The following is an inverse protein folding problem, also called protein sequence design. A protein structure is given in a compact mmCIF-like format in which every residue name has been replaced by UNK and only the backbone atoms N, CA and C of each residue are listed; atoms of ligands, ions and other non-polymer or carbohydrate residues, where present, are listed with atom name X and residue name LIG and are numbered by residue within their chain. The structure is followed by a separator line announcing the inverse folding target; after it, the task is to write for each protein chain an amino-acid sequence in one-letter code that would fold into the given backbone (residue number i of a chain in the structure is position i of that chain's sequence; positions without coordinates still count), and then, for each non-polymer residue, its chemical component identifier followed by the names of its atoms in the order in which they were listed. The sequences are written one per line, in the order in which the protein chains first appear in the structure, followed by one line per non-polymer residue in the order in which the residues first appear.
data_IF_634379043144
#
_entry.id   IF_634379043144
#
_cell.length_a   1.000
_cell.length_b   1.000
_cell.length_c   1.000
_cell.angle_alpha   90.00
_cell.angle_beta   90.00
_cell.angle_gamma   90.00
#
_symmetry.space_group_name_H-M   'P 1'
#
loop_
_entity.id
_entity.type
_entity.pdbx_description
1 polymer ?
#
# COMPACT_ATOMS: atom_id res chain seq x y z
N UNK A 1 8.41 14.60 21.53
CA UNK A 1 6.92 14.82 20.91
C UNK A 1 7.29 14.01 19.43
N UNK A 2 6.17 13.96 18.72
CA UNK A 2 5.67 13.17 17.62
C UNK A 2 6.50 14.26 16.54
N UNK A 3 6.82 13.68 14.95
CA UNK A 3 7.09 15.00 14.00
C UNK A 3 5.98 14.87 13.40
N UNK A 4 5.59 15.74 12.92
CA UNK A 4 4.56 15.88 11.97
C UNK A 4 4.74 15.41 10.74
N UNK A 5 3.74 13.97 9.99
CA UNK A 5 3.32 13.63 8.89
C UNK A 5 3.61 14.79 7.72
N UNK A 6 4.73 15.10 6.84
CA UNK A 6 4.92 15.39 6.06
C UNK A 6 3.08 15.61 4.94
N UNK A 7 2.59 16.93 4.63
CA UNK A 7 0.83 17.07 3.89
C UNK A 7 1.18 16.22 2.56
N UNK A 8 2.68 15.84 1.70
CA UNK A 8 2.44 15.46 0.58
C UNK A 8 2.45 14.11 1.12
N UNK A 9 2.97 13.28 1.95
CA UNK A 9 2.80 11.76 2.88
C UNK A 9 1.15 11.93 2.92
N UNK A 10 0.65 12.45 3.80
CA UNK A 10 -0.80 12.24 3.61
C UNK A 10 -1.56 12.28 2.95
N UNK A 11 -1.17 13.30 1.83
CA UNK A 11 -1.83 13.41 0.80
C UNK A 11 -1.68 11.97 -0.26
N UNK A 12 -0.27 11.36 -0.30
CA UNK A 12 -0.05 10.28 -0.65
C UNK A 12 -1.12 8.91 -0.08
N UNK A 13 -0.99 8.99 1.54
CA UNK A 13 -1.87 7.75 2.31
C UNK A 13 -3.49 8.25 1.47
N UNK A 14 -4.17 9.06 1.60
CA UNK A 14 -5.62 9.89 1.16
C UNK A 14 -5.04 9.19 -0.41
N UNK A 15 -4.66 8.62 -1.28
CA UNK A 15 -5.03 8.68 -2.70
C UNK A 15 -4.36 7.06 -2.57
N UNK A 16 -3.66 6.59 -2.05
CA UNK A 16 -3.71 4.61 -1.60
C UNK A 16 -4.69 4.47 -0.75
N UNK A 17 -5.36 4.88 -0.16
CA UNK A 17 -6.46 4.65 0.02
C UNK A 17 -7.72 4.74 -0.30
N UNK A 18 -7.98 5.67 -1.21
CA UNK A 18 -8.97 5.91 -2.45
C UNK A 18 -8.57 4.88 -3.62
N UNK A 19 -7.51 4.57 -3.86
CA UNK A 19 -7.21 3.68 -5.04
C UNK A 19 -7.43 2.13 -4.22
N UNK A 20 -7.32 1.48 -3.32
CA UNK A 20 -7.34 -0.12 -2.28
C UNK A 20 -9.22 0.14 -2.56
N UNK A 21 -9.93 1.36 -2.49
CA UNK A 21 -11.21 1.64 -2.31
C UNK A 21 -12.03 1.27 -3.68
N UNK A 22 -11.72 2.08 -4.38
CA UNK A 22 -11.45 2.03 -6.07
C UNK A 22 -11.57 0.29 -6.72
N UNK A 23 -10.57 -0.33 -6.25
CA UNK A 23 -10.38 -1.67 -6.17
C UNK A 23 -11.37 -2.91 -5.81
N UNK A 24 -11.52 -2.77 -4.61
CA UNK A 24 -12.54 -3.00 -3.98
C UNK A 24 -13.70 -3.48 -4.71
N UNK A 25 -14.23 -1.76 -4.85
CA UNK A 25 -15.95 -2.12 -5.44
C UNK A 25 -15.85 -2.41 -6.93
N UNK A 26 -14.49 -2.45 -7.79
CA UNK A 26 -14.48 -2.69 -8.79
C UNK A 26 -14.62 -4.29 -9.11
N UNK A 27 -14.17 -5.09 -7.97
CA UNK A 27 -13.85 -6.34 -8.00
C UNK A 27 -15.12 -6.74 -7.49
N UNK A 28 -16.49 -6.17 -6.93
CA UNK A 28 -17.49 -6.52 -6.60
C UNK A 28 -17.62 -6.82 -5.13
N UNK A 29 -15.95 -6.43 -4.17
CA UNK A 29 -16.28 -7.11 -2.83
C UNK A 29 -16.55 -5.74 -1.78
N UNK A 30 -17.20 -6.61 -1.00
CA UNK A 30 -17.58 -5.63 0.13
C UNK A 30 -16.47 -5.45 1.30
N UNK A 31 -16.53 -4.46 1.71
CA UNK A 31 -15.66 -4.20 2.97
C UNK A 31 -15.44 -5.13 3.41
N UNK A 32 -16.98 -5.84 4.23
CA UNK A 32 -17.16 -6.98 5.04
C UNK A 32 -15.98 -8.51 4.40
N UNK A 33 -15.80 -8.24 3.09
CA UNK A 33 -15.38 -9.04 2.80
C UNK A 33 -13.80 -9.27 2.60
N UNK A 34 -13.21 -7.91 2.31
CA UNK A 34 -12.05 -7.55 2.20
C UNK A 34 -11.23 -7.53 3.59
N UNK A 35 -11.87 -7.24 4.75
CA UNK A 35 -11.72 -7.26 5.73
C UNK A 35 -11.55 -8.49 6.48
N UNK A 36 -12.31 -9.46 6.15
CA UNK A 36 -12.14 -10.64 6.72
C UNK A 36 -11.26 -11.48 6.17
N UNK A 37 -11.06 -11.50 4.22
CA UNK A 37 -9.89 -11.80 3.60
C UNK A 37 -8.09 -11.44 3.98
N UNK A 38 -8.04 -9.89 4.56
CA UNK A 38 -7.31 -9.12 4.99
C UNK A 38 -6.56 -9.85 6.67
N UNK A 39 -8.02 -10.47 7.42
CA UNK A 39 -7.81 -10.63 8.74
C UNK A 39 -7.68 -9.11 9.57
N UNK A 40 -8.40 -8.38 8.96
CA UNK A 40 -8.28 -7.30 9.78
C UNK A 40 -9.71 -6.32 10.17
N UNK A 41 -9.84 -5.55 11.19
CA UNK A 41 -11.10 -4.84 11.56
C UNK A 41 -12.01 -4.35 10.15
N UNK A 42 -13.07 -4.17 10.33
CA UNK A 42 -13.97 -3.50 9.18
C UNK A 42 -13.22 -1.89 9.51
N UNK A 43 -13.38 -1.70 10.89
CA UNK A 43 -13.09 -0.25 11.49
C UNK A 43 -11.29 0.29 10.40
N UNK A 44 -10.50 -0.48 10.90
CA UNK A 44 -8.79 -0.94 9.92
C UNK A 44 -9.31 -0.89 8.97
N UNK A 45 -9.94 -1.41 7.97
CA UNK A 45 -10.24 -1.07 6.55
C UNK A 45 -10.42 0.21 6.01
N UNK A 46 -11.98 0.62 6.74
CA UNK A 46 -12.34 1.87 6.92
C UNK A 46 -11.28 3.04 6.89
N UNK A 47 -10.60 2.93 7.74
CA UNK A 47 -9.41 3.86 8.22
C UNK A 47 -8.58 4.11 7.37
N UNK A 48 -8.11 2.71 6.80
CA UNK A 48 -6.86 2.53 5.30
C UNK A 48 -7.89 3.31 4.03
N UNK A 49 -9.11 2.94 4.07
CA UNK A 49 -9.73 3.76 3.13
C UNK A 49 -9.90 4.62 3.07
N UNK A 50 -10.21 5.89 4.09
CA UNK A 50 -10.10 7.01 4.47
C UNK A 50 -8.76 7.91 4.54
N UNK A 51 -7.58 7.12 4.56
CA UNK A 51 -6.18 7.45 4.36
C UNK A 51 -5.81 8.09 5.06
N UNK A 52 -5.91 7.03 6.58
CA UNK A 52 -5.59 7.61 7.83
C UNK A 52 -4.05 6.95 7.46
N UNK A 53 -2.68 7.90 7.65
CA UNK A 53 -1.32 7.52 7.82
C UNK A 53 -0.82 6.66 8.85
N UNK A 54 -1.67 6.59 9.96
CA UNK A 54 -1.19 5.83 10.86
C UNK A 54 -1.64 4.42 10.97
N UNK A 55 -2.45 3.78 9.81
CA UNK A 55 -2.41 2.20 9.54
C UNK A 55 -1.27 1.67 9.60
N UNK A 56 -1.17 0.45 9.83
CA UNK A 56 0.40 -0.17 9.96
C UNK A 56 0.61 -0.50 8.45
N UNK A 57 1.87 -0.93 8.13
CA UNK A 57 2.33 -1.18 7.26
C UNK A 57 1.96 -2.64 6.68
N UNK A 58 1.79 -3.34 7.40
CA UNK A 58 0.90 -4.67 7.34
C UNK A 58 0.18 -5.18 6.83
N UNK A 59 -0.58 -4.13 7.38
CA UNK A 59 -2.13 -3.76 7.12
C UNK A 59 -2.58 -3.86 5.47
N UNK A 60 -1.95 -2.65 5.22
CA UNK A 60 -2.14 -2.18 3.83
C UNK A 60 -1.37 -3.43 2.80
N UNK A 61 -0.49 -4.24 2.90
CA UNK A 61 -0.17 -5.38 2.62
C UNK A 61 -0.81 -6.49 2.58
N UNK A 62 -1.65 -6.54 3.31
CA UNK A 62 -2.67 -7.72 3.58
C UNK A 62 -4.04 -7.28 2.73
N UNK A 63 -4.57 -6.16 2.72
CA UNK A 63 -5.13 -5.35 2.13
C UNK A 63 -5.08 -5.43 0.63
N UNK A 64 -3.72 -5.10 -0.32
CA UNK A 64 -3.08 -5.12 -1.10
C UNK A 64 -3.36 -6.38 -1.77
N UNK A 65 -3.05 -7.65 -0.64
CA UNK A 65 -2.84 -9.06 -1.16
C UNK A 65 -4.83 -9.48 -1.16
N UNK A 66 -5.53 -9.52 -0.71
CA UNK A 66 -6.76 -9.51 -0.61
C UNK A 66 -7.43 -9.37 -1.67
N UNK A 67 -6.59 -7.97 -2.24
CA UNK A 67 -7.30 -7.26 -3.85
C UNK A 67 -6.66 -7.94 -4.86
N UNK A 68 -5.52 -8.73 -4.79
CA UNK A 68 -4.59 -9.29 -5.69
C UNK A 68 -3.56 -8.21 -6.42
N UNK A 69 -3.46 -7.09 -5.57
CA UNK A 69 -2.26 -6.08 -5.58
C UNK A 69 -0.90 -5.61 -4.96
N UNK A 70 -1.10 -6.88 -4.29
CA UNK A 70 0.57 -6.91 -3.43
C UNK A 70 1.89 -7.19 -4.60
N UNK A 71 1.49 -7.97 -5.71
CA UNK A 71 2.85 -7.94 -6.31
C UNK A 71 3.04 -6.35 -7.40
N UNK A 72 2.27 -6.00 -7.31
CA UNK A 72 2.19 -4.63 -8.01
C UNK A 72 3.31 -3.39 -6.86
N UNK A 73 2.64 -3.77 -5.70
CA UNK A 73 2.99 -2.73 -4.86
C UNK A 73 4.63 -2.68 -4.55
N UNK A 74 5.41 -4.59 -4.38
CA UNK A 74 6.52 -5.22 -4.61
C UNK A 74 6.65 -4.38 -5.37
N UNK A 75 6.43 -4.52 -6.86
CA UNK A 75 7.15 -4.13 -8.36
C UNK A 75 7.45 -2.25 -8.43
N UNK A 76 6.73 -1.75 -7.23
CA UNK A 76 6.44 0.01 -7.34
C UNK A 76 7.88 0.03 -6.82
N UNK A 77 8.15 -0.36 -5.89
CA UNK A 77 9.78 -0.18 -5.36
C UNK A 77 11.14 -0.54 -5.71
N UNK A 78 10.45 -1.56 -6.75
CA UNK A 78 11.69 -2.33 -7.16
C UNK A 78 13.00 -1.99 -7.93
N UNK A 79 14.23 -1.80 -7.63
CA UNK A 79 14.61 -0.81 -8.50
C UNK A 79 14.72 -1.25 -10.00
N UNK A 80 15.33 -2.43 -9.92
CA UNK A 80 15.30 -3.11 -11.19
C UNK A 80 14.57 -2.82 -12.23
N UNK A 81 13.07 -2.54 -12.12
CA UNK A 81 12.11 -2.36 -13.30
C UNK A 81 12.07 -0.80 -13.59
N UNK A 82 13.30 -0.10 -12.91
CA UNK A 82 13.80 1.20 -13.88
C UNK A 82 15.01 1.45 -14.16
N UNK A 83 15.11 2.21 -15.39
CA UNK A 83 16.48 2.26 -16.00
C UNK A 83 17.50 2.55 -14.99
N UNK A 84 17.14 3.64 -14.41
CA UNK A 84 17.94 4.15 -13.35
C UNK A 84 18.80 3.02 -12.67
N UNK A 85 17.90 2.21 -11.90
CA UNK A 85 18.22 1.35 -10.90
C UNK A 85 18.84 0.25 -11.70
N UNK A 86 18.25 -0.14 -12.78
CA UNK A 86 18.84 -1.26 -13.89
C UNK A 86 20.78 -0.80 -14.06
N UNK A 87 20.78 0.71 -14.54
CA UNK A 87 22.02 1.48 -14.84
C UNK A 87 23.06 1.15 -13.56
N UNK A 88 22.56 1.55 -12.13
CA UNK A 88 23.17 1.21 -11.23
C UNK A 88 23.48 0.42 -10.24
N UNK A 89 22.58 -0.72 -10.72
CA UNK A 89 22.98 -2.01 -9.86
C UNK A 89 23.97 -3.08 -9.85
N UNK A 90 24.77 -2.86 -10.67
CA UNK A 90 26.12 -3.44 -10.67
C UNK A 90 27.02 -2.65 -9.55
N UNK A 91 27.19 -1.50 -9.86
CA UNK A 91 28.17 -0.46 -8.56
C UNK A 91 27.52 -0.04 -7.62
N UNK A 92 26.17 0.19 -7.14
CA UNK A 92 25.81 0.62 -6.02
C UNK A 92 25.19 -0.37 -4.82
N UNK A 93 24.65 -1.52 -5.24
CA UNK A 93 23.70 -2.32 -4.53
C UNK A 93 24.91 -2.85 -3.28
N UNK A 94 25.08 -2.61 -2.16
CA UNK A 94 25.52 -3.67 -1.46
C UNK A 94 24.63 -5.05 -1.46
N UNK A 95 26.00 -5.91 -1.38
CA UNK A 95 25.48 -7.39 -1.10
C UNK A 95 24.79 -8.06 0.11
N UNK A 96 24.03 -8.70 -0.27
CA UNK A 96 23.27 -9.22 1.42
C UNK A 96 23.67 -9.88 2.15
#
# INVERSE_FOLDING_TARGET
MAKQIPDRVVRAATDVGTHLSAWRRMLNLTAVQVAERANISRDTLRRLEHGDPAVSFGTVLAVARALGALDRLVDAVDPFLTDLGRARAGAALPKR
#
